data_IF_447266799215
#
_entry.id   IF_447266799215
#
_cell.length_a   1.000
_cell.length_b   1.000
_cell.length_c   1.000
_cell.angle_alpha   90.00
_cell.angle_beta   90.00
_cell.angle_gamma   90.00
#
_symmetry.space_group_name_H-M   'P 1'
#
loop_
_entity.id
_entity.type
_entity.pdbx_description
1 polymer ?
#
# COMPACT_ATOMS: atom_id res chain seq x y z
N UNK A 1 -3.09 13.11 35.54
CA UNK A 1 -3.00 12.17 34.77
C UNK A 1 -5.13 12.00 34.45
N UNK A 2 -6.01 12.60 34.96
CA UNK A 2 -7.38 12.40 33.71
C UNK A 2 -7.02 13.05 31.78
N UNK A 3 -5.79 13.62 31.93
CA UNK A 3 -5.60 14.11 30.46
C UNK A 3 -5.01 13.25 29.61
N UNK A 4 -5.09 12.16 30.03
CA UNK A 4 -4.44 10.46 28.87
C UNK A 4 -6.10 9.92 29.16
N UNK A 5 -7.38 10.43 29.00
CA UNK A 5 -8.51 8.83 28.98
C UNK A 5 -8.82 9.61 27.67
N UNK A 6 -8.30 10.06 26.59
CA UNK A 6 -8.07 9.17 25.12
C UNK A 6 -7.76 8.34 25.10
N UNK A 7 -6.31 7.73 25.52
CA UNK A 7 -5.77 6.53 25.21
C UNK A 7 -6.61 5.15 25.73
N UNK A 8 -7.25 5.83 27.10
CA UNK A 8 -8.41 3.84 27.11
C UNK A 8 -9.06 4.40 26.54
N UNK A 9 -9.98 5.42 25.65
CA UNK A 9 -11.02 5.30 24.90
C UNK A 9 -11.00 4.57 23.66
N UNK A 10 -9.61 5.02 22.91
CA UNK A 10 -8.61 3.79 22.18
C UNK A 10 -8.49 2.90 22.16
N UNK A 11 -7.83 2.46 23.39
CA UNK A 11 -7.84 0.86 24.00
C UNK A 11 -9.01 0.37 23.79
N UNK A 12 -10.28 0.76 24.33
CA UNK A 12 -11.51 0.29 24.27
C UNK A 12 -12.09 0.08 23.19
N UNK A 13 -11.94 1.28 22.45
CA UNK A 13 -12.85 1.51 20.69
C UNK A 13 -12.12 0.33 20.01
N UNK A 14 -10.89 -0.03 20.06
CA UNK A 14 -10.07 -0.86 18.91
C UNK A 14 -10.50 -2.64 19.58
N UNK A 15 -10.44 -2.50 20.65
CA UNK A 15 -10.72 -3.72 21.88
C UNK A 15 -12.29 -4.29 21.05
N UNK A 16 -13.05 -3.19 21.23
CA UNK A 16 -14.58 -3.51 20.57
C UNK A 16 -14.60 -3.75 19.01
N UNK A 17 -13.34 -3.76 18.06
CA UNK A 17 -13.44 -3.20 16.49
C UNK A 17 -14.23 -1.97 16.14
N UNK A 18 -14.44 -1.31 16.85
CA UNK A 18 -15.08 -0.35 16.03
C UNK A 18 -14.54 0.91 15.47
N UNK A 19 -15.37 1.33 14.65
CA UNK A 19 -14.95 2.40 13.55
C UNK A 19 -13.42 3.13 13.86
N UNK A 20 -12.00 2.88 12.99
CA UNK A 20 -11.30 3.66 13.48
C UNK A 20 -11.06 5.08 14.06
N UNK A 21 -11.94 5.32 13.10
CA UNK A 21 -11.68 7.27 12.40
C UNK A 21 -12.59 7.97 13.84
N UNK A 22 -13.86 7.08 14.06
CA UNK A 22 -14.83 7.95 15.22
C UNK A 22 -14.05 7.33 16.27
N UNK A 23 -13.79 6.33 16.67
CA UNK A 23 -13.01 6.07 17.67
C UNK A 23 -11.64 7.44 18.32
N UNK A 24 -10.68 7.58 16.99
CA UNK A 24 -9.60 8.24 17.33
C UNK A 24 -10.31 9.97 17.52
N UNK A 25 -11.59 10.64 16.66
CA UNK A 25 -11.73 11.99 16.29
C UNK A 25 -12.29 12.04 18.29
N UNK A 26 -12.97 11.07 18.91
CA UNK A 26 -13.60 10.87 19.96
C UNK A 26 -13.28 10.75 21.23
N UNK A 27 -11.74 10.29 20.97
CA UNK A 27 -10.59 10.14 21.81
C UNK A 27 -10.01 11.44 21.97
N UNK A 28 -9.91 12.14 20.50
CA UNK A 28 -9.08 13.18 20.83
C UNK A 28 -9.67 14.68 21.10
N UNK A 29 -11.08 14.46 20.79
CA UNK A 29 -12.04 15.77 21.24
C UNK A 29 -12.20 15.66 23.04
N UNK A 30 -12.73 14.34 23.33
CA UNK A 30 -12.50 14.06 25.04
C UNK A 30 -11.48 14.61 25.45
N UNK A 31 -10.29 14.58 25.51
CA UNK A 31 -9.12 14.38 25.44
C UNK A 31 -8.75 16.06 25.71
N UNK A 32 -9.08 16.52 24.68
CA UNK A 32 -8.65 18.20 24.52
C UNK A 32 -10.04 19.10 25.97
N UNK A 33 -10.96 18.11 25.73
CA UNK A 33 -11.91 18.98 26.55
C UNK A 33 -11.61 18.68 27.78
N UNK A 34 -11.15 17.29 28.04
CA UNK A 34 -10.72 17.18 30.00
C UNK A 34 -9.21 18.25 29.42
N UNK A 35 -8.51 18.48 29.03
CA UNK A 35 -7.45 19.35 29.15
C UNK A 35 -7.80 20.73 29.44
N UNK A 36 -8.65 20.85 29.03
CA UNK A 36 -9.43 22.57 29.48
C UNK A 36 -9.51 23.16 28.26
N UNK A 37 -9.38 22.77 27.15
CA UNK A 37 -9.34 23.63 25.94
C UNK A 37 -10.93 23.05 25.63
N UNK A 38 -11.22 24.92 24.92
CA UNK A 38 -12.48 24.95 24.40
C UNK A 38 -12.90 24.53 22.78
N UNK A 39 -13.85 24.07 22.75
CA UNK A 39 -14.39 23.59 21.18
C UNK A 39 -13.85 24.33 20.06
N UNK A 40 -13.38 25.44 20.32
CA UNK A 40 -13.05 26.49 19.38
C UNK A 40 -11.50 26.19 19.26
N UNK A 41 -10.69 26.08 20.10
CA UNK A 41 -9.10 25.70 20.25
C UNK A 41 -9.30 23.98 19.74
N UNK A 42 -9.77 23.38 20.07
CA UNK A 42 -9.89 22.06 19.68
C UNK A 42 -10.28 22.04 17.97
N UNK A 43 -11.02 22.52 17.52
CA UNK A 43 -11.47 22.62 16.34
C UNK A 43 -9.92 23.17 15.38
N UNK A 44 -9.46 24.64 15.81
CA UNK A 44 -8.75 25.32 15.16
C UNK A 44 -7.36 24.15 15.31
N UNK A 45 -7.17 23.17 16.46
CA UNK A 45 -5.57 22.75 16.86
C UNK A 45 -6.16 21.41 15.60
N UNK A 46 -7.19 20.62 15.51
CA UNK A 46 -7.60 19.98 14.49
C UNK A 46 -7.12 20.68 13.25
N UNK A 47 -8.30 21.49 12.79
CA UNK A 47 -7.59 21.99 11.09
C UNK A 47 -6.08 22.50 11.00
N UNK A 48 -5.40 23.15 11.74
CA UNK A 48 -4.16 23.52 12.14
C UNK A 48 -3.28 22.43 11.81
N UNK A 49 -3.26 21.34 12.21
CA UNK A 49 -3.02 19.93 12.31
C UNK A 49 -2.93 19.19 11.05
N UNK A 50 -3.99 19.67 10.24
CA UNK A 50 -4.59 18.99 8.88
C UNK A 50 -3.66 19.74 7.84
N UNK A 51 -3.82 21.30 7.86
CA UNK A 51 -2.91 21.91 6.94
C UNK A 51 -1.61 21.87 6.90
N UNK A 52 -0.97 21.76 8.38
CA UNK A 52 0.30 21.19 8.77
C UNK A 52 1.05 20.06 8.03
N UNK A 53 0.22 19.06 8.01
CA UNK A 53 0.65 17.88 7.65
C UNK A 53 -0.62 17.75 5.91
N UNK A 54 -0.34 18.15 5.28
CA UNK A 54 -1.34 19.10 3.72
C UNK A 54 -1.09 17.18 3.19
N UNK A 55 0.73 17.31 3.27
CA UNK A 55 1.16 15.69 2.28
C UNK A 55 0.41 14.28 2.67
N UNK A 56 -0.18 14.25 3.63
CA UNK A 56 -1.36 13.22 3.86
C UNK A 56 -2.42 13.32 3.17
N UNK A 57 -3.22 14.90 3.34
CA UNK A 57 -4.38 15.13 2.31
C UNK A 57 -4.05 15.08 1.02
N UNK A 58 -2.82 15.17 0.29
CA UNK A 58 -2.83 14.87 -1.53
C UNK A 58 -3.17 13.31 -1.93
N UNK A 59 -2.93 12.44 -0.80
CA UNK A 59 -3.57 11.05 -1.01
C UNK A 59 -4.98 11.26 -1.29
N UNK A 60 -5.60 11.90 -1.11
CA UNK A 60 -7.09 12.67 -1.39
C UNK A 60 -7.23 12.91 -3.24
N UNK A 61 -6.13 13.26 -3.51
CA UNK A 61 -5.88 13.93 -4.83
C UNK A 61 -5.46 12.35 -5.78
N UNK A 62 -4.77 11.36 -5.08
CA UNK A 62 -4.56 10.17 -5.73
C UNK A 62 -5.80 9.64 -6.18
N UNK A 63 -6.99 9.58 -5.56
CA UNK A 63 -8.06 9.11 -5.78
C UNK A 63 -8.86 9.42 -7.15
N UNK A 64 -8.75 10.65 -7.64
CA UNK A 64 -9.75 11.15 -8.89
C UNK A 64 -8.43 10.17 -10.10
N UNK A 65 -7.13 10.93 -9.89
CA UNK A 65 -6.49 10.66 -10.84
C UNK A 65 -6.47 8.98 -11.08
N UNK A 66 -6.58 8.03 -10.12
CA UNK A 66 -6.74 6.44 -10.35
C UNK A 66 -7.79 6.47 -11.13
N UNK A 67 -9.03 6.82 -10.33
CA UNK A 67 -10.23 6.59 -10.59
C UNK A 67 -10.72 7.21 -12.40
N UNK A 68 -9.49 8.45 -12.99
CA UNK A 68 -9.43 8.84 -14.39
C UNK A 68 -8.73 7.82 -15.10
N UNK A 69 -6.99 7.02 -14.40
CA UNK A 69 -7.00 6.11 -15.05
C UNK A 69 -7.55 4.70 -15.54
N UNK A 70 -7.91 4.33 -14.64
CA UNK A 70 -8.87 2.79 -14.48
C UNK A 70 -10.34 3.54 -15.72
N UNK A 71 -10.56 4.90 -15.82
CA UNK A 71 -11.95 4.86 -16.44
C UNK A 71 -11.27 5.24 -18.06
N UNK A 72 -10.23 5.17 -18.69
CA UNK A 72 -9.08 5.36 -19.70
C UNK A 72 -8.39 3.82 -19.71
N UNK A 73 -9.08 2.84 -19.20
CA UNK A 73 -8.56 1.96 -19.81
C UNK A 73 -7.40 1.36 -18.94
N UNK A 74 -6.76 1.92 -18.01
CA UNK A 74 -5.42 1.40 -17.58
C UNK A 74 -5.74 -0.37 -16.89
N UNK A 75 -6.52 -0.89 -16.63
CA UNK A 75 -7.41 -2.24 -16.12
C UNK A 75 -6.59 -3.05 -17.58
N UNK A 76 -7.19 -2.51 -18.50
CA UNK A 76 -7.30 -3.25 -19.67
C UNK A 76 -5.63 -3.25 -20.72
N UNK A 77 -5.62 -1.97 -20.60
CA UNK A 77 -4.22 -1.90 -21.52
C UNK A 77 -2.90 -2.66 -20.49
N UNK A 78 -3.42 -2.88 -19.14
CA UNK A 78 -2.29 -4.01 -17.93
C UNK A 78 -2.38 -5.26 -18.53
N UNK A 79 -3.68 -5.71 -18.42
CA UNK A 79 -3.94 -7.14 -19.05
C UNK A 79 -3.62 -7.45 -20.08
N UNK A 80 -3.79 -6.11 -21.53
CA UNK A 80 -2.98 -6.54 -22.56
C UNK A 80 -1.60 -6.70 -22.78
N UNK A 81 -0.88 -5.74 -22.28
CA UNK A 81 0.35 -6.02 -21.81
C UNK A 81 0.87 -7.37 -21.49
N UNK A 82 0.52 -7.80 -20.20
CA UNK A 82 0.57 -9.17 -19.28
C UNK A 82 0.09 -10.28 -20.52
N UNK A 83 -0.59 -10.18 -21.35
CA UNK A 83 -1.16 -11.20 -22.18
C UNK A 83 -0.16 -11.08 -23.15
N UNK A 84 0.35 -10.06 -23.81
CA UNK A 84 1.59 -10.06 -25.03
C UNK A 84 3.09 -10.60 -23.99
N UNK A 85 3.31 -10.46 -22.84
CA UNK A 85 4.25 -10.78 -22.58
C UNK A 85 4.37 -12.33 -22.31
N UNK A 86 3.55 -13.12 -23.52
CA UNK A 86 3.55 -14.95 -23.03
C UNK A 86 4.98 -15.28 -23.50
N UNK A 87 5.60 -14.60 -23.64
CA UNK A 87 7.36 -15.21 -24.25
C UNK A 87 7.98 -15.28 -23.28
N UNK A 88 8.08 -14.34 -22.13
CA UNK A 88 8.88 -14.14 -21.02
C UNK A 88 8.30 -15.37 -20.18
N UNK A 89 9.69 -15.81 -19.92
CA UNK A 89 9.96 -16.77 -18.65
C UNK A 89 9.93 -16.21 -17.26
N UNK A 90 10.03 -16.88 -16.25
CA UNK A 90 9.70 -16.53 -15.08
C UNK A 90 11.02 -15.75 -14.47
N UNK A 91 12.30 -16.40 -14.96
CA UNK A 91 13.53 -15.46 -14.49
C UNK A 91 13.29 -13.86 -15.49
N UNK A 92 13.25 -14.18 -16.48
CA UNK A 92 12.94 -12.83 -17.26
C UNK A 92 12.52 -12.15 -17.16
N UNK A 93 11.01 -12.24 -16.30
CA UNK A 93 10.30 -11.47 -15.95
C UNK A 93 10.57 -10.55 -14.25
N UNK A 94 11.15 -11.88 -13.51
CA UNK A 94 12.06 -11.73 -12.58
C UNK A 94 12.55 -10.31 -12.55
N UNK A 95 14.12 -10.67 -13.42
CA UNK A 95 14.80 -9.85 -13.92
C UNK A 95 14.44 -7.84 -14.04
N UNK A 96 13.30 -8.16 -14.99
CA UNK A 96 12.88 -6.71 -15.44
C UNK A 96 12.20 -6.21 -14.23
N UNK A 97 11.33 -6.95 -13.40
CA UNK A 97 10.81 -6.18 -12.12
C UNK A 97 12.07 -5.84 -11.39
N UNK A 98 13.25 -6.27 -11.25
CA UNK A 98 14.28 -5.63 -10.62
C UNK A 98 14.91 -4.72 -10.58
N UNK A 99 14.95 -4.35 -12.40
CA UNK A 99 15.60 -3.46 -12.94
C UNK A 99 14.57 -1.69 -12.55
N UNK A 100 13.30 -2.72 -12.70
CA UNK A 100 12.07 -1.05 -12.68
C UNK A 100 12.20 -0.95 -10.93
N UNK A 101 12.39 -1.53 -10.21
CA UNK A 101 12.87 -1.51 -9.00
C UNK A 101 14.08 -0.92 -8.57
N UNK A 102 15.08 -0.94 -9.19
CA UNK A 102 16.13 0.09 -9.13
C UNK A 102 16.25 1.32 -9.43
N UNK A 103 15.25 1.36 -10.86
CA UNK A 103 15.54 2.85 -11.45
C UNK A 103 14.37 3.51 -10.67
N UNK A 104 13.39 2.81 -10.36
CA UNK A 104 12.49 3.49 -9.30
C UNK A 104 13.23 3.77 -7.66
N UNK A 105 14.13 3.17 -7.41
CA UNK A 105 14.87 3.42 -6.24
C UNK A 105 15.43 4.76 -6.46
N UNK A 106 16.65 4.84 -7.66
CA UNK A 106 16.90 5.28 -8.04
C UNK A 106 16.76 7.10 -8.15
N UNK A 107 15.41 6.75 -8.71
CA UNK A 107 14.62 7.99 -8.75
C UNK A 107 13.67 8.88 -7.38
N UNK A 108 13.85 7.82 -5.93
CA UNK A 108 13.36 8.01 -4.82
C UNK A 108 12.05 7.54 -4.69
N UNK A 109 11.21 7.00 -5.71
CA UNK A 109 10.52 6.64 -6.11
C UNK A 109 9.76 5.21 -4.78
N UNK A 110 9.46 5.30 -4.02
CA UNK A 110 8.65 4.05 -2.69
C UNK A 110 7.38 3.73 -3.65
N UNK A 111 7.43 2.03 -4.53
CA UNK A 111 6.85 1.35 -4.78
C UNK A 111 6.56 0.83 -3.84
N UNK A 112 5.12 0.19 -3.52
CA UNK A 112 4.58 -0.55 -2.40
C UNK A 112 4.75 -2.36 -1.93
N UNK A 113 6.15 -2.05 -1.96
CA UNK A 113 6.85 -3.48 -1.52
C UNK A 113 6.11 -4.79 -1.41
N UNK A 114 6.37 -5.82 -0.32
CA UNK A 114 5.92 -7.53 -0.77
C UNK A 114 4.44 -7.61 -0.73
N UNK A 115 3.67 -7.27 0.26
CA UNK A 115 2.27 -7.31 0.41
C UNK A 115 1.69 -6.47 -0.96
N UNK A 116 1.40 -5.60 -0.83
CA UNK A 116 0.83 -4.92 -2.00
C UNK A 116 1.24 -4.76 -3.64
N UNK A 117 2.46 -5.44 -3.84
CA UNK A 117 2.65 -5.30 -5.01
C UNK A 117 3.55 -7.11 -5.63
N UNK A 118 4.49 -7.28 -4.55
CA UNK A 118 4.30 -8.53 -5.02
C UNK A 118 3.69 -9.80 -4.81
N UNK A 119 3.22 -9.84 -3.40
CA UNK A 119 2.00 -11.37 -3.77
C UNK A 119 1.03 -11.39 -4.25
N UNK A 120 -0.04 -9.79 -4.79
CA UNK A 120 -1.01 -10.01 -5.70
C UNK A 120 -0.64 -9.74 -6.90
N UNK A 121 0.59 -9.06 -7.52
CA UNK A 121 1.09 -8.91 -8.69
C UNK A 121 2.17 -9.98 -9.40
N UNK A 122 3.45 -9.50 -8.47
CA UNK A 122 4.61 -10.42 -9.37
C UNK A 122 4.58 -11.86 -9.23
N UNK A 123 4.47 -12.22 -7.55
CA UNK A 123 4.07 -13.92 -7.73
C UNK A 123 3.21 -14.55 -8.76
N UNK A 124 2.04 -13.77 -9.08
CA UNK A 124 0.94 -14.52 -9.82
C UNK A 124 1.41 -14.19 -10.83
N UNK A 125 1.95 -13.29 -11.64
CA UNK A 125 2.55 -13.12 -12.97
C UNK A 125 3.66 -14.24 -13.48
N UNK A 126 4.59 -14.63 -12.13
CA UNK A 126 5.97 -15.42 -12.86
C UNK A 126 5.51 -16.82 -12.65
N UNK A 127 4.93 -17.14 -11.38
CA UNK A 127 3.90 -18.53 -11.56
C UNK A 127 3.53 -18.69 -12.85
N UNK A 128 2.41 -17.49 -13.08
CA UNK A 128 1.99 -17.80 -14.68
C UNK A 128 3.09 -17.86 -16.01
N UNK A 129 3.73 -17.07 -15.54
CA UNK A 129 4.81 -17.23 -16.89
C UNK A 129 5.67 -18.45 -16.73
N UNK A 130 6.16 -19.35 -15.81
CA UNK A 130 6.31 -20.30 -15.68
C UNK A 130 5.35 -21.42 -15.87
N UNK A 131 4.14 -21.62 -15.91
CA UNK A 131 2.95 -22.48 -16.18
C UNK A 131 2.79 -22.38 -17.64
N UNK A 132 3.01 -21.29 -18.60
CA UNK A 132 2.87 -21.02 -19.83
C UNK A 132 3.94 -22.35 -20.54
N UNK A 133 5.46 -21.83 -20.09
CA UNK A 133 6.50 -21.96 -20.67
C UNK A 133 6.48 -23.54 -20.41
N UNK A 134 6.35 -24.11 -19.40
CA UNK A 134 7.16 -25.47 -18.74
C UNK A 134 5.30 -26.71 -18.55
N UNK A 135 4.44 -26.55 -18.24
CA UNK A 135 2.85 -26.81 -18.36
C UNK A 135 2.78 -26.85 -16.73
N UNK A 136 2.36 -27.92 -16.06
CA UNK A 136 2.09 -27.54 -14.69
C UNK A 136 3.58 -27.70 -14.23
N UNK A 137 3.32 -26.80 -13.08
CA UNK A 137 4.59 -26.45 -12.13
C UNK A 137 4.59 -27.32 -10.64
N UNK A 138 5.65 -27.80 -10.16
CA UNK A 138 5.43 -28.66 -8.68
C UNK A 138 5.32 -27.41 -7.78
N UNK A 139 5.24 -28.06 -6.29
CA UNK A 139 5.28 -27.12 -5.28
C UNK A 139 6.81 -26.62 -4.93
N UNK A 140 7.67 -27.28 -5.33
CA UNK A 140 9.15 -26.76 -4.90
C UNK A 140 9.32 -25.50 -5.83
N UNK A 141 8.83 -25.71 -7.37
CA UNK A 141 9.51 -24.97 -8.30
C UNK A 141 8.04 -23.72 -7.70
N UNK A 142 7.27 -23.82 -7.49
CA UNK A 142 5.99 -22.68 -6.87
C UNK A 142 6.69 -21.65 -5.89
N UNK A 143 6.87 -22.71 -4.69
CA UNK A 143 8.16 -22.20 -3.85
C UNK A 143 9.60 -21.37 -4.08
N UNK A 144 10.05 -21.97 -4.86
CA UNK A 144 11.70 -20.96 -5.74
C UNK A 144 11.04 -19.71 -6.03
N UNK A 145 9.83 -19.78 -6.57
CA UNK A 145 9.24 -18.18 -7.63
C UNK A 145 8.96 -17.26 -6.53
N UNK A 146 8.43 -17.73 -5.64
CA UNK A 146 7.89 -16.78 -4.34
C UNK A 146 9.00 -16.39 -3.73
N UNK A 147 9.95 -17.09 -2.94
CA UNK A 147 11.12 -16.77 -2.82
C UNK A 147 11.85 -16.22 -3.57
N UNK A 148 12.09 -16.40 -5.05
CA UNK A 148 12.73 -15.39 -6.03
C UNK A 148 11.87 -14.10 -6.30
N UNK A 149 10.33 -13.98 -5.99
CA UNK A 149 9.73 -13.01 -6.08
C UNK A 149 10.10 -11.99 -5.18
N UNK A 150 10.11 -12.41 -3.88
CA UNK A 150 10.35 -11.85 -2.38
C UNK A 150 12.05 -11.11 -2.80
N UNK A 151 12.89 -12.05 -3.35
CA UNK A 151 14.33 -11.88 -3.36
C UNK A 151 14.83 -10.54 -4.23
N UNK A 152 13.73 -10.33 -5.38
CA UNK A 152 14.13 -9.11 -6.45
C UNK A 152 13.58 -7.87 -5.80
N UNK A 153 12.69 -7.79 -5.28
CA UNK A 153 11.52 -6.45 -4.64
C UNK A 153 12.97 -6.42 -3.57
N UNK A 154 13.80 -7.03 -2.60
CA UNK A 154 14.41 -6.74 -1.62
C UNK A 154 15.97 -6.09 -2.75
N UNK A 155 16.26 -6.64 -3.03
CA UNK A 155 17.47 -6.84 -4.17
C UNK A 155 17.92 -5.22 -4.97
N UNK A 156 16.26 -5.07 -5.80
CA UNK A 156 15.85 -3.95 -6.59
C UNK A 156 16.05 -2.60 -5.41
N UNK A 157 15.98 -2.86 -4.36
CA UNK A 157 15.43 -1.33 -3.35
C UNK A 157 17.05 -1.19 -3.34
N UNK A 158 17.92 -1.75 -3.52
CA UNK A 158 19.24 -1.22 -3.32
C UNK A 158 20.11 -1.14 -4.73
#
# INVERSE_FOLDING_TARGET
>A
MIKLIGIIIVIIGFTLKLDTIAVVLSAGVLTGLVAGLSINEILTTLGQTFVSQRAITLFILTLPVIGMCERYGLKERAATLISNAKSLSAGKLLSVYALVRQVAAALSIRMSGHPQFVRPLVNPMAQGAAVSNFGEIDKEDEDRIKASSAAMDNYGNF
#
